data_IF_067614375967
#
_entry.id   IF_067614375967
#
_cell.length_a   1.000
_cell.length_b   1.000
_cell.length_c   1.000
_cell.angle_alpha   90.00
_cell.angle_beta   90.00
_cell.angle_gamma   90.00
#
_symmetry.space_group_name_H-M   'P 1'
#
loop_
_entity.id
_entity.type
_entity.pdbx_description
1 polymer ?
#
# COMPACT_ATOMS: atom_id res chain seq x y z
N UNK A 1 44.45 13.25 25.84
CA UNK A 1 44.65 12.19 25.00
C UNK A 1 43.32 11.45 24.47
N UNK A 2 43.13 10.67 23.17
CA UNK A 2 41.80 9.90 22.66
C UNK A 2 41.54 8.46 23.96
N UNK A 3 40.53 8.67 24.44
CA UNK A 3 40.30 7.64 24.74
C UNK A 3 39.88 6.20 23.98
N UNK A 4 40.72 5.47 23.76
CA UNK A 4 40.38 4.34 22.26
C UNK A 4 39.80 3.34 22.92
N UNK A 5 39.60 3.16 24.67
CA UNK A 5 38.46 2.38 25.01
C UNK A 5 36.83 2.31 24.78
N UNK A 6 36.83 3.87 24.96
CA UNK A 6 35.03 4.83 24.00
C UNK A 6 35.14 4.20 22.57
N UNK A 7 36.09 4.48 21.60
CA UNK A 7 35.79 4.69 20.49
C UNK A 7 35.90 2.74 20.04
N UNK A 8 36.32 1.73 21.11
CA UNK A 8 36.14 0.76 20.71
C UNK A 8 34.47 0.20 20.88
N UNK A 9 34.26 0.87 21.88
CA UNK A 9 32.59 0.70 22.57
C UNK A 9 31.91 0.88 21.14
N UNK A 10 32.04 2.70 20.82
CA UNK A 10 31.55 3.02 19.80
C UNK A 10 31.44 2.55 18.42
N UNK A 11 32.62 1.59 18.34
CA UNK A 11 32.58 0.49 17.36
C UNK A 11 31.37 -0.44 17.26
N UNK A 12 31.71 -1.23 18.58
CA UNK A 12 30.94 -2.59 18.63
C UNK A 12 29.21 -2.21 18.46
N UNK A 13 28.73 -0.74 19.19
CA UNK A 13 27.46 -0.50 18.65
C UNK A 13 27.26 -0.19 17.38
N UNK A 14 28.24 0.54 16.57
CA UNK A 14 27.93 0.51 15.07
C UNK A 14 27.46 -0.82 14.33
N UNK A 15 28.45 -1.73 14.65
CA UNK A 15 28.22 -2.69 14.09
C UNK A 15 27.11 -3.63 14.52
N UNK A 16 26.53 -3.52 15.46
CA UNK A 16 25.35 -3.90 15.77
C UNK A 16 24.21 -2.88 15.38
N UNK A 17 24.20 -2.08 15.05
CA UNK A 17 23.02 -0.90 14.59
C UNK A 17 23.10 -1.49 12.91
N UNK A 18 24.19 -1.67 12.19
CA UNK A 18 24.34 -2.20 10.31
C UNK A 18 23.35 -3.39 10.47
N UNK A 19 23.58 -4.48 11.64
CA UNK A 19 23.17 -6.05 11.39
C UNK A 19 21.53 -5.44 11.72
N UNK A 20 21.39 -4.86 12.18
CA UNK A 20 19.58 -4.35 12.76
C UNK A 20 19.31 -4.04 11.34
N UNK A 21 19.85 -3.10 10.93
CA UNK A 21 19.54 -2.58 9.53
C UNK A 21 19.72 -3.17 8.11
N UNK A 22 20.54 -4.42 8.26
CA UNK A 22 20.51 -5.34 6.93
C UNK A 22 19.49 -6.40 7.12
N UNK A 23 18.74 -6.32 8.47
CA UNK A 23 17.67 -7.45 8.55
C UNK A 23 16.41 -6.86 8.25
N UNK A 24 16.40 -5.60 8.60
CA UNK A 24 14.98 -4.49 8.50
C UNK A 24 14.89 -4.32 6.78
N UNK A 25 16.23 -4.07 6.31
CA UNK A 25 16.44 -4.24 4.73
C UNK A 25 15.48 -5.41 3.87
N UNK A 26 15.88 -6.24 4.36
CA UNK A 26 15.82 -8.44 3.67
C UNK A 26 14.30 -7.92 4.18
N UNK A 27 13.88 -7.96 5.35
CA UNK A 27 12.27 -8.03 5.50
C UNK A 27 11.57 -6.66 4.65
N UNK A 28 12.02 -5.70 4.78
CA UNK A 28 11.14 -5.02 4.03
C UNK A 28 11.30 -5.28 2.24
N UNK A 29 12.16 -5.79 1.57
CA UNK A 29 12.16 -5.78 0.45
C UNK A 29 11.37 -7.41 0.01
N UNK A 30 11.36 -8.13 1.36
CA UNK A 30 10.40 -9.37 1.13
C UNK A 30 8.52 -8.97 1.27
N UNK A 31 8.80 -8.06 2.26
CA UNK A 31 7.10 -7.71 1.61
C UNK A 31 7.17 -7.13 0.60
N UNK A 32 8.13 -5.73 0.16
CA UNK A 32 7.40 -5.48 -1.50
C UNK A 32 7.80 -6.49 -2.06
N UNK A 33 8.10 -7.26 -2.73
CA UNK A 33 8.19 -8.50 -3.34
C UNK A 33 6.65 -9.15 -3.14
N UNK A 34 6.20 -9.34 -1.99
CA UNK A 34 5.05 -10.16 -2.07
C UNK A 34 4.23 -9.77 -2.34
N UNK A 35 3.71 -8.08 -1.73
CA UNK A 35 2.81 -6.77 -2.01
C UNK A 35 2.59 -7.03 -3.72
N UNK A 36 3.57 -7.21 -4.13
CA UNK A 36 3.47 -7.23 -5.92
C UNK A 36 2.58 -8.20 -6.49
N UNK A 37 3.54 -9.57 -5.80
CA UNK A 37 2.92 -10.86 -5.97
C UNK A 37 1.19 -10.80 -5.61
N UNK A 38 0.73 -10.36 -4.63
CA UNK A 38 -0.45 -10.16 -4.03
C UNK A 38 -1.56 -9.66 -5.41
N UNK A 39 -0.88 -8.56 -5.85
CA UNK A 39 -1.78 -7.42 -6.72
C UNK A 39 -1.79 -8.08 -8.19
N UNK A 40 -0.52 -8.65 -8.51
CA UNK A 40 -0.46 -9.32 -9.62
C UNK A 40 -1.50 -10.52 -10.02
N UNK A 41 -1.25 -11.15 -8.64
CA UNK A 41 -2.25 -12.34 -8.48
C UNK A 41 -3.90 -12.33 -8.31
N UNK A 42 -4.36 -10.92 -8.41
CA UNK A 42 -5.62 -10.23 -7.80
C UNK A 42 -6.23 -9.76 -9.17
N UNK A 43 -5.05 -9.51 -10.08
CA UNK A 43 -5.74 -8.60 -11.29
C UNK A 43 -6.07 -10.02 -11.89
N UNK A 44 -5.27 -11.01 -12.01
CA UNK A 44 -5.81 -12.59 -13.08
C UNK A 44 -6.78 -12.97 -12.13
N UNK A 45 -7.57 -12.23 -11.40
CA UNK A 45 -8.45 -13.04 -10.52
C UNK A 45 -7.90 -14.59 -10.00
N UNK A 46 -6.63 -14.38 -9.42
CA UNK A 46 -6.11 -15.99 -8.58
C UNK A 46 -6.05 -15.61 -7.58
N UNK A 47 -7.81 -15.54 -6.99
CA UNK A 47 -7.53 -14.99 -5.41
C UNK A 47 -6.83 -16.68 -4.59
N UNK A 48 -6.99 -17.54 -5.16
CA UNK A 48 -6.22 -18.89 -4.12
C UNK A 48 -4.62 -18.45 -3.93
N UNK A 49 -4.04 -17.84 -5.16
CA UNK A 49 -2.35 -17.87 -5.05
C UNK A 49 -2.67 -16.56 -3.98
N UNK A 50 -3.06 -15.53 -3.99
CA UNK A 50 -3.43 -14.13 -3.90
C UNK A 50 -3.36 -14.37 -1.76
N UNK A 51 -4.23 -15.17 -1.94
CA UNK A 51 -4.75 -15.94 -0.09
C UNK A 51 -3.62 -16.82 0.27
N UNK A 52 -2.55 -17.22 -0.37
CA UNK A 52 -1.45 -18.31 -0.01
C UNK A 52 -0.81 -16.79 0.74
N UNK A 53 0.04 -15.74 -0.46
CA UNK A 53 0.71 -14.95 -0.15
C UNK A 53 0.48 -13.95 1.00
N UNK A 54 -0.97 -13.45 1.00
CA UNK A 54 -1.19 -12.93 2.07
C UNK A 54 -1.15 -13.54 4.01
N UNK A 55 -0.98 -14.62 3.66
CA UNK A 55 -0.54 -15.65 4.70
C UNK A 55 0.97 -15.41 4.83
N UNK A 56 1.85 -15.25 3.92
CA UNK A 56 3.20 -15.05 3.72
C UNK A 56 3.52 -13.96 4.02
N UNK A 57 2.91 -12.76 3.70
CA UNK A 57 3.61 -11.04 3.91
C UNK A 57 3.34 -10.85 4.98
N UNK A 58 1.63 -11.44 5.82
CA UNK A 58 1.51 -11.56 7.42
C UNK A 58 2.56 -11.89 8.52
N UNK A 59 3.40 -12.89 8.14
CA UNK A 59 4.30 -13.65 8.89
C UNK A 59 6.10 -12.64 9.01
N UNK A 60 6.07 -12.16 7.32
CA UNK A 60 7.25 -10.98 7.54
C UNK A 60 6.76 -9.90 7.73
N UNK A 61 5.48 -9.44 7.57
CA UNK A 61 5.20 -8.07 9.14
C UNK A 61 5.32 -8.24 10.14
N UNK A 62 4.93 -9.47 10.67
CA UNK A 62 5.08 -9.79 12.14
C UNK A 62 6.55 -9.62 12.61
N UNK A 63 7.49 -10.55 11.73
CA UNK A 63 8.61 -10.39 11.98
C UNK A 63 9.52 -9.32 11.89
N UNK A 64 9.13 -8.22 11.26
CA UNK A 64 9.80 -6.73 10.88
C UNK A 64 9.18 -5.63 12.44
N UNK A 65 7.77 -6.22 13.04
CA UNK A 65 7.56 -5.68 14.01
C UNK A 65 8.15 -5.96 14.83
N UNK A 66 9.05 -7.21 15.22
CA UNK A 66 9.74 -7.61 16.58
C UNK A 66 10.69 -6.89 16.64
N UNK A 67 11.19 -6.04 15.54
CA UNK A 67 12.82 -5.67 15.21
C UNK A 67 12.70 -4.15 15.88
N UNK A 68 13.46 -3.99 16.84
CA UNK A 68 13.68 -2.60 16.97
C UNK A 68 13.83 -1.60 16.27
N UNK A 69 13.38 -1.14 15.31
CA UNK A 69 14.04 -0.23 14.49
C UNK A 69 14.44 1.20 14.74
N UNK A 70 15.73 1.24 14.91
CA UNK A 70 16.59 2.49 15.08
C UNK A 70 16.43 3.52 13.66
N UNK A 71 15.71 4.34 13.73
CA UNK A 71 15.44 5.66 13.09
C UNK A 71 16.01 5.46 11.72
N UNK A 72 15.66 5.75 10.26
CA UNK A 72 15.90 6.32 9.22
C UNK A 72 16.40 4.60 8.29
N UNK A 73 15.27 3.76 7.97
CA UNK A 73 14.97 2.96 7.10
C UNK A 73 13.80 3.52 5.92
N UNK A 74 14.33 4.24 5.33
CA UNK A 74 13.43 4.78 4.41
C UNK A 74 12.81 3.44 3.46
N UNK A 75 13.23 2.43 3.47
CA UNK A 75 12.59 1.33 2.48
C UNK A 75 11.36 0.24 3.61
N UNK A 76 11.53 0.79 4.81
CA UNK A 76 10.09 0.13 5.77
C UNK A 76 9.11 0.87 5.45
N UNK A 77 9.14 2.47 5.22
CA UNK A 77 8.45 3.31 5.00
C UNK A 77 7.32 2.49 3.61
N UNK A 78 8.59 2.18 2.65
CA UNK A 78 8.04 1.70 1.36
C UNK A 78 7.12 0.43 1.54
N UNK A 79 7.96 -0.32 2.23
CA UNK A 79 7.21 -1.41 2.47
C UNK A 79 5.80 -2.08 3.43
N UNK A 80 5.65 -0.92 4.23
CA UNK A 80 4.56 -0.75 4.79
C UNK A 80 3.28 -0.52 4.09
N UNK A 81 3.80 0.48 3.15
CA UNK A 81 2.97 1.43 2.13
C UNK A 81 2.49 0.17 1.31
N UNK A 82 3.25 -0.25 0.38
CA UNK A 82 3.03 -1.76 -0.52
C UNK A 82 2.23 -2.98 0.31
N UNK A 83 2.38 -2.59 1.53
CA UNK A 83 1.47 -4.01 2.25
C UNK A 83 0.16 -3.07 2.60
N UNK A 84 0.09 -1.80 2.40
CA UNK A 84 -1.06 -1.55 2.74
C UNK A 84 -1.86 -1.63 1.24
N UNK A 85 -1.46 -1.14 0.41
CA UNK A 85 -1.91 -1.15 -0.72
C UNK A 85 -2.54 -2.37 -0.96
N UNK A 86 -1.76 -3.46 -0.92
CA UNK A 86 -1.25 -5.35 -1.04
C UNK A 86 -2.99 -5.16 -0.25
N UNK A 87 -2.56 -5.30 0.96
CA UNK A 87 -3.63 -5.94 1.85
C UNK A 87 -5.23 -4.78 1.45
N UNK A 88 -5.50 -3.99 1.46
CA UNK A 88 -6.31 -3.29 1.38
C UNK A 88 -7.10 -4.05 0.14
N UNK A 89 -6.32 -4.02 -1.13
CA UNK A 89 -6.59 -4.50 -2.77
C UNK A 89 -7.22 -5.92 -2.32
N UNK A 90 -6.66 -6.77 -1.77
CA UNK A 90 -7.16 -8.27 -1.65
C UNK A 90 -7.96 -7.90 -0.42
N UNK A 91 -8.44 -7.22 0.25
CA UNK A 91 -10.10 -7.05 1.15
C UNK A 91 -10.86 -6.73 -0.12
N UNK A 92 -10.67 -5.81 -0.17
CA UNK A 92 -11.65 -4.97 -2.00
C UNK A 92 -11.90 -6.25 -2.58
N UNK A 93 -11.51 -6.58 -3.45
CA UNK A 93 -11.05 -7.75 -4.26
C UNK A 93 -12.65 -8.85 -3.81
N UNK A 94 -11.83 -9.35 -2.08
CA UNK A 94 -12.76 -10.71 -1.76
C UNK A 94 -14.20 -9.96 -1.43
N UNK A 95 -14.00 -8.74 -0.71
CA UNK A 95 -15.62 -8.44 0.41
C UNK A 95 -15.70 -7.04 0.30
N UNK A 96 -15.40 -6.35 -0.88
CA UNK A 96 -15.35 -5.35 -0.63
C UNK A 96 -15.40 -4.19 0.27
N UNK A 97 -14.58 -4.50 1.15
CA UNK A 97 -14.00 -3.78 2.60
C UNK A 97 -12.70 -3.77 2.32
N UNK A 98 -12.46 -1.94 3.23
CA UNK A 98 -11.40 -1.62 2.88
C UNK A 98 -11.01 -1.55 4.57
N UNK A 99 -9.87 -2.54 4.87
CA UNK A 99 -9.59 -2.28 6.60
C UNK A 99 -8.39 -1.35 6.92
N UNK A 100 -9.36 -1.09 8.64
CA UNK A 100 -8.68 0.94 8.69
C UNK A 100 -6.82 0.18 9.49
N UNK A 101 -6.30 1.35 9.52
CA UNK A 101 -5.12 1.56 9.78
C UNK A 101 -4.96 0.75 11.64
N UNK A 102 -5.83 0.92 12.30
CA UNK A 102 -5.44 -0.28 13.30
C UNK A 102 -5.47 -1.40 13.03
N UNK A 103 -6.58 -1.78 12.35
CA UNK A 103 -6.36 -3.55 11.97
C UNK A 103 -5.32 -3.63 11.49
N UNK A 104 -4.57 -3.37 10.73
CA UNK A 104 -3.43 -3.35 10.10
C UNK A 104 -1.90 -3.18 10.76
N UNK A 105 -2.40 -2.51 12.11
CA UNK A 105 -1.09 -2.07 13.01
C UNK A 105 -0.53 -1.28 12.00
N UNK A 106 -0.63 -0.28 11.64
CA UNK A 106 0.74 0.59 10.63
C UNK A 106 -0.13 1.88 11.19
N UNK A 107 0.91 3.11 10.79
CA UNK A 107 0.87 4.64 11.41
C UNK A 107 -0.06 4.97 10.33
N UNK A 108 -0.80 6.35 10.74
CA UNK A 108 -1.31 6.81 9.97
C UNK A 108 -0.72 7.28 8.90
N UNK A 109 -0.05 7.59 8.54
CA UNK A 109 0.52 8.32 7.06
C UNK A 109 1.07 7.01 5.77
N UNK A 110 1.97 6.15 6.92
CA UNK A 110 1.61 5.08 5.79
C UNK A 110 0.43 4.03 5.14
N UNK A 111 -0.73 4.91 6.24
CA UNK A 111 -1.68 4.10 5.80
C UNK A 111 -2.42 4.91 4.38
N UNK A 112 -2.02 6.01 4.74
CA UNK A 112 -3.02 7.18 3.88
C UNK A 112 -1.97 7.02 2.36
N UNK A 113 -0.61 6.67 2.33
CA UNK A 113 0.36 6.57 1.64
C UNK A 113 0.24 5.77 0.83
N UNK A 114 -0.05 4.46 1.42
CA UNK A 114 -0.81 3.06 0.94
C UNK A 114 -2.87 3.10 0.17
N UNK A 115 -3.17 3.79 0.67
CA UNK A 115 -4.29 4.51 0.11
C UNK A 115 -4.19 5.42 -1.22
N UNK A 116 -3.27 5.62 -0.88
CA UNK A 116 -3.39 6.60 -2.37
C UNK A 116 -2.62 5.86 -3.31
N UNK A 117 -1.75 5.00 -3.47
CA UNK A 117 -1.22 4.02 -4.24
C UNK A 117 -2.79 2.73 -4.70
N UNK A 118 -3.52 2.60 -3.57
CA UNK A 118 -4.74 1.58 -4.28
C UNK A 118 -5.42 2.15 -4.85
N UNK A 119 -5.80 3.23 -5.39
CA UNK A 119 -6.33 4.19 -6.11
C UNK A 119 -6.18 3.85 -7.62
N UNK A 120 -4.64 3.37 -8.05
CA UNK A 120 -4.35 3.18 -9.23
C UNK A 120 -4.63 1.93 -9.28
N UNK A 121 -4.20 0.92 -8.65
CA UNK A 121 -4.45 -0.36 -8.53
C UNK A 121 -6.05 -1.19 -9.15
N UNK A 122 -6.78 -0.20 -8.34
CA UNK A 122 -8.41 -0.09 -8.30
C UNK A 122 -8.79 0.67 -9.67
N UNK A 123 -8.19 1.74 -10.17
CA UNK A 123 -8.19 2.38 -11.56
C UNK A 123 -8.06 0.96 -12.83
N UNK A 124 -6.77 0.13 -12.67
CA UNK A 124 -6.89 -0.87 -13.30
C UNK A 124 -7.38 -1.83 -13.10
N UNK A 125 -8.00 -2.21 -12.17
CA UNK A 125 -9.21 -3.22 -12.00
C UNK A 125 -10.10 -2.95 -12.59
N UNK A 126 -10.85 -1.46 -12.00
CA UNK A 126 -11.62 -1.05 -13.16
C UNK A 126 -12.13 -1.88 -14.50
N UNK A 127 -10.72 -1.24 -15.17
CA UNK A 127 -10.74 -1.38 -16.89
C UNK A 127 -11.14 -3.10 -17.17
N UNK A 128 -10.28 -3.51 -16.25
CA UNK A 128 -10.50 -5.07 -16.60
C UNK A 128 -11.65 -5.61 -16.16
N UNK A 129 -12.89 -4.89 -15.55
CA UNK A 129 -13.54 -4.67 -14.46
C UNK A 129 -15.04 -4.94 -16.52
N UNK A 130 -14.55 -3.41 -16.78
CA UNK A 130 -15.07 -3.25 -18.04
C UNK A 130 -15.19 -4.29 -19.73
N UNK A 131 -13.36 -4.16 -19.46
CA UNK A 131 -13.14 -5.33 -20.55
C UNK A 131 -14.00 -6.86 -20.37
N UNK A 132 -13.92 -7.29 -19.06
CA UNK A 132 -15.14 -8.32 -18.44
C UNK A 132 -16.84 -7.71 -18.82
N UNK A 133 -17.29 -7.18 -19.14
CA UNK A 133 -18.43 -6.91 -19.19
C UNK A 133 -19.29 -6.61 -17.64
N UNK A 134 -18.73 -6.29 -16.78
CA UNK A 134 -18.82 -5.90 -15.25
C UNK A 134 -19.06 -4.92 -15.10
N UNK A 135 -20.24 -3.98 -15.67
CA UNK A 135 -20.04 -2.51 -15.66
C UNK A 135 -20.32 -1.88 -14.73
N UNK A 136 -21.29 -2.84 -13.88
CA UNK A 136 -21.31 -2.56 -12.31
C UNK A 136 -20.03 -2.03 -11.81
N UNK A 137 -19.42 -3.35 -11.48
CA UNK A 137 -18.32 -3.39 -11.04
C UNK A 137 -16.96 -2.19 -10.89
N UNK A 138 -17.23 -1.51 -12.48
CA UNK A 138 -16.35 -0.14 -12.63
C UNK A 138 -16.75 0.54 -12.16
N UNK A 139 -18.31 1.01 -11.94
CA UNK A 139 -19.20 1.92 -11.60
C UNK A 139 -19.01 1.84 -9.92
N UNK A 140 -18.60 0.47 -9.00
CA UNK A 140 -18.65 0.54 -7.56
C UNK A 140 -16.98 1.23 -7.52
N UNK A 141 -16.16 0.61 -8.47
CA UNK A 141 -14.64 1.18 -8.07
C UNK A 141 -14.60 2.65 -8.23
N UNK A 142 -15.24 2.98 -9.25
CA UNK A 142 -15.16 5.08 -9.34
C UNK A 142 -15.62 5.52 -7.76
N UNK A 143 -16.90 5.08 -7.57
CA UNK A 143 -17.94 5.27 -6.04
C UNK A 143 -16.51 5.66 -5.06
N UNK A 144 -16.10 4.52 -4.59
CA UNK A 144 -14.95 4.21 -3.83
C UNK A 144 -13.74 4.79 -3.87
N UNK A 145 -13.79 5.02 -5.05
CA UNK A 145 -12.32 6.03 -5.22
C UNK A 145 -12.78 7.62 -5.17
N UNK A 146 -13.74 7.92 -5.17
CA UNK A 146 -14.76 9.40 -4.84
C UNK A 146 -14.79 9.77 -3.39
N UNK A 147 -15.44 8.38 -2.77
CA UNK A 147 -15.38 8.57 -1.46
C UNK A 147 -13.96 8.46 -0.80
N UNK A 148 -12.87 7.75 -1.02
CA UNK A 148 -11.45 8.18 -0.57
C UNK A 148 -10.98 9.69 -0.95
N UNK A 149 -11.39 10.64 -2.35
CA UNK A 149 -11.07 11.51 -2.50
C UNK A 149 -11.30 12.49 -1.67
N UNK A 150 -13.06 11.77 -1.80
CA UNK A 150 -13.77 13.20 -0.75
C UNK A 150 -13.36 13.02 0.97
N UNK A 151 -13.03 11.86 1.95
CA UNK A 151 -12.35 11.63 2.83
C UNK A 151 -10.87 12.93 2.73
N UNK A 152 -9.93 12.63 1.51
CA UNK A 152 -8.47 13.28 1.73
C UNK A 152 -8.74 14.47 1.22
N UNK A 153 -9.86 15.44 1.14
CA UNK A 153 -10.23 16.79 1.02
C UNK A 153 -10.20 17.23 1.99
N UNK A 154 -10.96 16.58 3.14
CA UNK A 154 -10.88 16.85 4.71
C UNK A 154 -9.64 17.23 5.62
N UNK A 155 -8.39 16.67 5.10
CA UNK A 155 -7.33 16.58 5.25
C UNK A 155 -6.94 17.88 5.02
N UNK A 156 -6.02 18.93 6.55
CA UNK A 156 -5.53 19.80 5.80
C UNK A 156 -3.71 19.24 6.09
N UNK A 157 -3.71 18.76 5.08
CA UNK A 157 -2.85 18.15 4.35
C UNK A 157 -1.16 19.13 4.42
N UNK A 158 -0.54 19.00 5.39
CA UNK A 158 0.97 20.30 5.19
C UNK A 158 1.94 19.66 3.59
N UNK A 159 2.87 20.77 3.34
CA UNK A 159 3.70 20.21 2.55
C UNK A 159 4.89 19.21 3.00
N UNK A 160 4.03 17.87 2.65
CA UNK A 160 4.88 16.42 2.69
C UNK A 160 4.61 15.29 1.34
N UNK A 161 4.98 14.76 1.38
CA UNK A 161 5.02 13.43 0.67
C UNK A 161 3.35 12.90 0.40
N UNK A 162 3.09 12.72 1.34
CA UNK A 162 1.50 12.35 1.58
C UNK A 162 0.65 13.93 0.46
N UNK A 163 0.68 14.83 0.61
CA UNK A 163 0.38 15.81 0.07
C UNK A 163 0.68 15.52 -1.92
N UNK A 164 1.52 15.61 -1.98
CA UNK A 164 2.17 15.06 -3.37
C UNK A 164 1.37 14.16 -3.76
N UNK A 165 1.59 12.84 -3.59
CA UNK A 165 0.92 11.76 -3.19
C UNK A 165 -0.91 11.66 -3.58
N UNK A 166 -1.33 12.60 -2.94
CA UNK A 166 -3.16 12.76 -2.67
C UNK A 166 -3.52 13.15 -3.83
N UNK A 167 -2.27 13.98 -4.73
CA UNK A 167 -2.71 14.16 -5.72
C UNK A 167 -3.16 13.39 -6.85
N UNK A 168 -2.89 12.17 -7.06
CA UNK A 168 -3.02 11.18 -7.86
C UNK A 168 -4.40 10.53 -7.58
N UNK A 169 -4.91 10.64 -6.58
CA UNK A 169 -5.85 10.25 -6.23
C UNK A 169 -7.03 11.20 -7.34
N UNK A 170 -6.78 12.20 -7.25
CA UNK A 170 -7.73 13.02 -8.30
C UNK A 170 -7.44 12.80 -9.98
N UNK A 171 -6.33 12.50 -10.16
CA UNK A 171 -6.28 11.80 -11.51
C UNK A 171 -6.72 10.26 -11.82
N UNK A 172 -6.75 9.68 -11.20
CA UNK A 172 -7.10 8.22 -11.20
C UNK A 172 -8.66 8.20 -11.06
N UNK A 173 -9.26 8.99 -10.16
CA UNK A 173 -10.94 9.37 -10.08
C UNK A 173 -11.24 10.07 -11.12
N UNK A 174 -10.45 11.15 -12.33
CA UNK A 174 -10.78 11.52 -13.07
C UNK A 174 -10.85 10.19 -14.13
N UNK A 175 -10.08 9.80 -14.56
CA UNK A 175 -9.93 8.09 -15.53
C UNK A 175 -11.22 7.37 -15.06
N UNK A 176 -11.37 7.02 -14.41
CA UNK A 176 -12.62 6.37 -13.91
C UNK A 176 -13.97 6.86 -14.27
N UNK A 177 -14.07 7.87 -14.11
CA UNK A 177 -15.07 9.36 -14.13
C UNK A 177 -15.54 9.31 -15.92
N UNK A 178 -14.10 9.17 -16.62
CA UNK A 178 -14.38 8.98 -17.86
C UNK A 178 -14.72 7.45 -18.40
N UNK A 179 -14.41 6.74 -17.95
CA UNK A 179 -14.80 5.32 -18.31
C UNK A 179 -16.45 5.67 -17.97
N UNK A 180 -16.79 5.28 -16.69
CA UNK A 180 -18.22 5.60 -16.04
C UNK A 180 -19.17 6.61 -17.34
N UNK A 181 -18.73 8.00 -17.48
CA UNK A 181 -19.21 8.48 -18.66
C UNK A 181 -19.33 8.20 -19.92
N UNK A 182 -18.10 6.97 -20.65
CA UNK A 182 -18.13 6.35 -22.10
C UNK A 182 -19.40 5.36 -21.81
N UNK A 183 -19.41 4.43 -20.39
CA UNK A 183 -20.30 3.52 -20.27
C UNK A 183 -21.93 4.08 -20.35
N UNK A 184 -22.13 5.18 -19.53
CA UNK A 184 -23.47 5.61 -19.64
C UNK A 184 -24.09 6.41 -21.02
N UNK A 185 -22.95 6.94 -21.76
CA UNK A 185 -23.54 7.18 -23.06
C UNK A 185 -23.80 5.82 -23.90
N UNK A 186 -23.32 4.83 -23.71
CA UNK A 186 -23.31 3.59 -24.63
C UNK A 186 -24.59 2.77 -23.69
N UNK A 187 -25.49 3.08 -22.80
CA UNK A 187 -26.49 2.84 -22.22
C UNK A 187 -25.83 1.35 -21.95
N UNK A 188 -25.02 1.18 -21.23
CA UNK A 188 -24.22 0.03 -20.59
C UNK A 188 -24.21 -0.19 -18.61
N UNK A 189 -24.45 1.50 -18.41
CA UNK A 189 -25.19 1.63 -16.61
C UNK A 189 -26.40 2.03 -16.89
#
# INVERSE_FOLDING_TARGET
MLNKKEFERIRKDMDGFEKIREEVIQKSRGIISISKRIIYALHRNDIKSASSYVAEIEKEKKALEKINIVSDVNINLVAIQEYVEAICYYHFVKNKKIPVAKELKVDNESYLMGLCDLTGELGRKAVNEVINKNFKGAYDIKNLVEEIYGEFLKFNLRNSELRKKSDSIKWNLKKLEDIVFELKLKGKL
#
